data_IF_132263176203
#
_entry.id   IF_132263176203
#
_cell.length_a   1.000
_cell.length_b   1.000
_cell.length_c   1.000
_cell.angle_alpha   90.00
_cell.angle_beta   90.00
_cell.angle_gamma   90.00
#
_symmetry.space_group_name_H-M   'P 1'
#
loop_
_entity.id
_entity.type
_entity.pdbx_description
1 polymer ?
#
# COMPACT_ATOMS: atom_id res chain seq x y z
N UNK A 1 21.28 21.66 7.29
CA UNK A 1 20.69 20.55 7.98
C UNK A 1 19.66 20.19 8.37
N UNK A 2 18.33 19.31 6.92
CA UNK A 2 17.53 19.19 7.33
C UNK A 2 16.81 17.55 7.40
N UNK A 3 16.33 17.49 8.47
CA UNK A 3 15.87 16.37 9.39
C UNK A 3 14.84 16.14 8.09
N UNK A 4 15.04 14.85 7.28
CA UNK A 4 13.87 13.92 6.95
C UNK A 4 14.20 12.84 7.75
N UNK A 5 12.80 13.06 8.98
CA UNK A 5 11.99 12.09 9.36
C UNK A 5 11.62 11.48 8.05
N UNK A 6 11.59 10.38 7.49
CA UNK A 6 10.56 9.25 7.09
C UNK A 6 9.72 8.76 7.68
N UNK A 7 8.55 9.34 8.17
CA UNK A 7 7.63 8.24 8.38
C UNK A 7 7.06 7.94 7.16
N UNK A 8 6.56 6.51 6.84
CA UNK A 8 5.56 6.38 5.43
C UNK A 8 4.19 6.56 6.16
N UNK A 9 4.37 7.98 6.01
CA UNK A 9 2.88 8.80 6.14
C UNK A 9 2.08 7.79 4.69
N UNK A 10 0.79 6.89 5.02
CA UNK A 10 -0.73 6.95 4.14
C UNK A 10 -0.99 8.50 4.03
N UNK A 11 -0.97 9.16 3.29
CA UNK A 11 -1.40 10.61 3.07
C UNK A 11 -2.60 10.53 3.08
N UNK A 12 -3.33 10.73 3.94
CA UNK A 12 -4.41 10.82 3.59
C UNK A 12 -4.49 12.07 3.11
N UNK A 13 -4.53 12.83 1.98
CA UNK A 13 -5.54 14.43 2.19
C UNK A 13 -6.60 14.82 2.05
N UNK A 14 -6.52 15.25 3.35
CA UNK A 14 -7.70 16.28 3.82
C UNK A 14 -8.29 17.24 2.70
N UNK A 15 -9.24 16.88 1.77
CA UNK A 15 -9.93 17.75 1.26
C UNK A 15 -11.19 18.08 1.94
N UNK A 16 -10.33 19.25 2.54
CA UNK A 16 -12.02 19.47 3.56
C UNK A 16 -13.32 20.32 1.99
N UNK A 17 -14.30 19.46 2.05
CA UNK A 17 -15.26 19.53 1.82
C UNK A 17 -16.35 19.38 2.39
N UNK A 18 -17.04 20.93 3.28
CA UNK A 18 -18.33 20.76 3.79
C UNK A 18 -19.41 20.41 2.75
N UNK A 19 -19.91 19.12 2.58
CA UNK A 19 -20.48 18.71 1.86
C UNK A 19 -21.20 17.70 2.98
N UNK A 20 -22.68 18.29 3.61
CA UNK A 20 -23.23 17.17 4.10
C UNK A 20 -23.97 16.81 3.55
N UNK A 21 -23.57 15.71 2.79
CA UNK A 21 -23.97 13.93 2.68
C UNK A 21 -24.38 13.27 3.94
N UNK A 22 -25.46 12.92 4.43
CA UNK A 22 -25.67 12.11 5.24
C UNK A 22 -25.03 10.58 4.81
N UNK A 23 -23.77 10.41 4.92
CA UNK A 23 -22.96 9.33 4.80
C UNK A 23 -23.72 7.82 5.45
N UNK A 24 -24.16 7.31 4.59
CA UNK A 24 -24.65 5.79 5.64
C UNK A 24 -23.35 5.52 6.32
N UNK A 25 -23.86 5.12 7.99
CA UNK A 25 -22.92 5.04 8.91
C UNK A 25 -22.13 3.70 8.06
N UNK A 26 -20.64 3.85 7.92
CA UNK A 26 -20.28 2.45 7.47
C UNK A 26 -20.12 1.97 8.54
N UNK A 27 -21.06 0.55 8.87
CA UNK A 27 -20.35 -0.52 10.09
C UNK A 27 -19.08 -0.68 10.46
N UNK A 28 -18.62 -0.68 11.35
CA UNK A 28 -17.03 -0.77 11.89
C UNK A 28 -16.54 -2.18 11.88
N UNK A 29 -17.36 -3.40 11.87
CA UNK A 29 -17.15 -4.37 11.26
C UNK A 29 -17.03 -4.76 9.76
N UNK A 30 -17.34 -3.97 8.68
CA UNK A 30 -17.59 -4.16 7.24
C UNK A 30 -15.98 -3.95 7.02
N UNK A 31 -16.07 -5.33 6.39
CA UNK A 31 -14.31 -5.39 5.36
C UNK A 31 -13.93 -4.38 4.59
N UNK A 32 -12.94 -3.41 4.23
CA UNK A 32 -12.48 -2.64 3.37
C UNK A 32 -11.35 -3.14 2.23
N UNK A 33 -11.88 -2.85 1.28
CA UNK A 33 -11.27 -3.61 -0.02
C UNK A 33 -10.36 -2.37 -0.36
N UNK A 34 -9.39 -2.46 -1.19
CA UNK A 34 -8.39 -0.78 -1.29
C UNK A 34 -7.26 -1.77 -2.33
N UNK A 35 -7.49 -1.14 -3.69
CA UNK A 35 -6.61 -1.61 -4.61
C UNK A 35 -5.34 -0.28 -4.52
N UNK A 36 -4.35 -0.85 -4.53
CA UNK A 36 -3.02 -0.12 -4.66
C UNK A 36 -2.02 -0.24 -5.91
N UNK A 37 -1.89 1.09 -6.69
CA UNK A 37 -1.58 0.57 -7.84
C UNK A 37 -0.44 1.38 -8.15
N UNK A 38 0.32 1.34 -8.96
CA UNK A 38 1.89 1.56 -8.80
C UNK A 38 2.08 1.66 -10.43
N UNK A 39 2.41 2.47 -10.86
CA UNK A 39 3.06 2.72 -12.22
C UNK A 39 4.86 2.83 -12.08
N UNK A 40 5.95 1.74 -12.60
CA UNK A 40 7.15 2.11 -12.82
C UNK A 40 7.69 3.14 -13.69
N UNK A 41 8.69 3.64 -12.65
CA UNK A 41 9.68 4.73 -14.07
C UNK A 41 10.34 3.76 -14.70
N UNK A 42 10.52 4.41 -16.22
CA UNK A 42 11.79 3.54 -17.08
C UNK A 42 12.57 3.23 -16.34
N UNK A 43 13.07 1.92 -16.40
CA UNK A 43 14.48 1.66 -15.71
C UNK A 43 14.57 0.87 -13.95
N UNK A 44 13.30 1.00 -13.34
CA UNK A 44 12.79 0.21 -12.62
C UNK A 44 12.24 -1.33 -12.86
N UNK A 45 11.98 -1.33 -14.53
CA UNK A 45 11.62 -2.62 -15.17
C UNK A 45 13.11 -3.29 -15.64
N UNK A 46 13.64 -4.73 -15.08
CA UNK A 46 14.81 -5.47 -15.90
C UNK A 46 14.41 -6.04 -17.22
N UNK A 47 14.89 -6.38 -18.04
CA UNK A 47 14.24 -7.02 -19.05
C UNK A 47 14.70 -8.81 -18.95
N UNK A 48 13.32 -9.48 -19.06
CA UNK A 48 13.67 -10.87 -18.14
C UNK A 48 13.66 -11.21 -17.05
N UNK A 49 13.54 -10.36 -16.00
CA UNK A 49 13.70 -10.59 -14.74
C UNK A 49 13.06 -9.53 -13.75
N UNK A 50 12.40 -10.06 -12.48
CA UNK A 50 11.61 -9.28 -11.86
C UNK A 50 11.83 -7.53 -11.41
N UNK A 51 11.03 -6.88 -11.77
CA UNK A 51 11.65 -5.48 -11.69
C UNK A 51 12.31 -5.05 -10.35
N UNK A 52 13.34 -3.93 -10.21
CA UNK A 52 13.84 -3.73 -9.23
C UNK A 52 12.80 -3.16 -7.92
N UNK A 53 11.90 -2.87 -7.90
CA UNK A 53 11.02 -2.01 -7.32
C UNK A 53 10.25 -3.47 -6.55
N UNK A 54 9.90 -4.47 -7.29
CA UNK A 54 9.38 -5.41 -7.22
C UNK A 54 10.50 -6.66 -5.86
N UNK A 55 10.94 -6.69 -6.47
CA UNK A 55 12.00 -7.10 -5.30
C UNK A 55 11.70 -6.50 -4.46
N UNK A 56 12.32 -5.19 -4.03
CA UNK A 56 12.29 -4.30 -2.93
C UNK A 56 11.41 -4.09 -2.27
N UNK A 57 10.14 -4.46 -2.98
CA UNK A 57 8.59 -4.85 -2.26
C UNK A 57 8.42 -6.07 -1.63
N UNK A 58 8.90 -6.94 -2.16
CA UNK A 58 8.99 -8.44 -1.58
C UNK A 58 9.79 -8.64 -0.41
N UNK A 59 10.91 -7.82 -0.48
CA UNK A 59 12.13 -7.67 1.20
C UNK A 59 11.49 -7.15 2.02
N UNK A 60 11.12 -6.04 1.83
CA UNK A 60 11.11 -4.52 2.46
C UNK A 60 9.21 -4.85 2.80
N UNK A 61 8.66 -4.98 2.38
CA UNK A 61 7.30 -4.22 2.44
C UNK A 61 6.07 -4.97 2.77
N UNK A 62 6.06 -6.45 1.80
CA UNK A 62 5.54 -7.39 1.78
C UNK A 62 5.75 -8.12 3.32
N UNK A 63 6.33 -8.43 3.90
CA UNK A 63 7.12 -9.31 5.01
C UNK A 63 6.41 -8.10 6.36
N UNK A 64 6.22 -6.89 6.80
CA UNK A 64 5.03 -6.21 6.70
C UNK A 64 3.49 -6.43 6.94
N UNK A 65 3.44 -6.34 5.66
CA UNK A 65 1.64 -6.60 5.40
C UNK A 65 1.19 -8.04 5.66
N UNK A 66 2.39 -9.08 5.51
CA UNK A 66 2.18 -10.55 6.19
C UNK A 66 1.46 -10.49 8.04
N UNK A 67 2.95 -9.90 8.56
CA UNK A 67 2.65 -9.17 10.24
C UNK A 67 1.53 -8.89 10.22
N UNK A 68 0.95 -7.98 9.74
CA UNK A 68 -0.11 -7.11 10.05
C UNK A 68 -1.62 -8.09 9.72
N UNK A 69 -1.70 -9.33 8.70
CA UNK A 69 -2.01 -10.31 8.29
C UNK A 69 -2.15 -11.65 9.35
N UNK A 70 -0.98 -11.94 9.71
CA UNK A 70 -0.70 -12.30 11.30
C UNK A 70 -1.68 -11.84 12.31
N UNK A 71 -1.65 -10.85 12.89
CA UNK A 71 -2.29 -9.86 13.57
C UNK A 71 -3.68 -9.75 13.38
N UNK A 72 -4.59 -10.47 12.34
CA UNK A 72 -5.60 -10.13 12.18
C UNK A 72 -6.13 -9.01 11.58
N UNK A 73 -5.36 -7.99 11.19
CA UNK A 73 -5.70 -6.57 10.47
C UNK A 73 -6.02 -6.96 9.36
N UNK A 74 -4.61 -7.13 8.38
CA UNK A 74 -5.62 -7.87 7.21
C UNK A 74 -6.48 -9.50 6.61
N UNK A 75 -7.41 -9.57 5.90
CA UNK A 75 -7.78 -10.35 5.48
C UNK A 75 -7.09 -11.70 4.47
N UNK A 76 -7.08 -10.52 3.59
CA UNK A 76 -6.44 -10.95 2.44
C UNK A 76 -5.07 -9.94 1.49
N UNK A 77 -4.33 -10.19 1.19
CA UNK A 77 -3.18 -9.24 0.41
C UNK A 77 -2.87 -10.52 -1.26
N UNK A 78 -2.93 -9.62 -1.75
CA UNK A 78 -2.71 -9.92 -3.87
C UNK A 78 -1.92 -8.80 -4.30
N UNK A 79 -0.77 -9.53 -4.65
CA UNK A 79 -0.23 -8.74 -6.16
C UNK A 79 -0.61 -9.19 -7.63
N UNK A 80 -1.11 -8.02 -7.91
CA UNK A 80 -0.84 -8.52 -9.45
C UNK A 80 0.57 -7.43 -10.21
N UNK A 81 0.58 -8.37 -11.67
CA UNK A 81 1.16 -7.75 -12.32
C UNK A 81 0.44 -7.73 -13.86
N UNK A 82 0.67 -6.68 -14.59
CA UNK A 82 0.17 -6.37 -15.64
C UNK A 82 0.43 -7.22 -16.80
N UNK A 83 -0.23 -7.98 -17.74
CA UNK A 83 0.20 -8.70 -18.23
C UNK A 83 0.00 -7.95 -20.33
N UNK A 84 -0.90 -7.67 -20.29
CA UNK A 84 -1.21 -6.48 -21.49
C UNK A 84 -1.77 -5.61 -21.06
N UNK A 85 -1.26 -4.75 -22.49
CA UNK A 85 -1.36 -3.00 -22.80
C UNK A 85 -3.05 -2.62 -22.29
N UNK A 86 -3.17 -1.69 -21.34
CA UNK A 86 -4.43 -1.31 -21.61
C UNK A 86 -4.23 0.13 -21.92
N UNK A 87 -5.68 1.12 -22.07
CA UNK A 87 -5.28 2.53 -21.96
C UNK A 87 -5.40 2.93 -20.89
N UNK A 88 -5.19 4.08 -20.65
CA UNK A 88 -5.21 4.88 -19.62
C UNK A 88 -5.63 4.58 -18.39
N UNK A 89 -5.88 4.73 -16.98
CA UNK A 89 -4.18 5.00 -16.21
C UNK A 89 -3.67 3.73 -16.73
N UNK A 90 -2.11 3.88 -17.21
CA UNK A 90 -1.41 2.55 -16.68
C UNK A 90 -0.93 2.29 -15.40
N UNK A 91 -0.82 1.22 -15.33
CA UNK A 91 -0.17 0.38 -13.96
C UNK A 91 0.56 -0.65 -14.73
N UNK A 92 1.68 -1.11 -13.97
CA UNK A 92 2.31 -2.35 -14.21
C UNK A 92 1.91 -3.15 -13.24
N UNK A 93 2.15 -3.05 -11.32
CA UNK A 93 1.59 -3.56 -10.39
C UNK A 93 0.41 -3.11 -9.96
N UNK A 94 -0.26 -4.18 -8.99
CA UNK A 94 -1.44 -3.75 -7.97
C UNK A 94 -1.41 -4.66 -6.85
N UNK A 95 -1.58 -3.61 -5.75
CA UNK A 95 -2.10 -4.69 -4.66
C UNK A 95 -3.52 -4.51 -4.21
N UNK A 96 -3.92 -5.41 -4.18
CA UNK A 96 -5.62 -4.99 -3.59
C UNK A 96 -5.45 -6.30 -1.92
N UNK A 97 -5.83 -5.26 -1.53
CA UNK A 97 -5.97 -5.74 0.36
C UNK A 97 -7.07 -5.51 0.90
N UNK A 98 -7.81 -6.48 1.44
CA UNK A 98 -8.47 -6.65 2.45
C UNK A 98 -8.87 -6.28 3.88
N UNK A 99 -8.78 -5.46 4.35
CA UNK A 99 -8.43 -5.30 5.55
C UNK A 99 -9.83 -5.75 6.90
N UNK A 100 -9.82 -5.91 7.70
CA UNK A 100 -10.90 -6.11 8.71
C UNK A 100 -11.98 -5.19 8.53
N UNK A 101 -11.35 -4.01 8.77
CA UNK A 101 -12.30 -2.59 8.93
C UNK A 101 -11.55 -1.50 8.67
N UNK A 102 -12.02 -0.39 9.02
CA UNK A 102 -11.45 0.70 9.02
C UNK A 102 -10.82 0.94 10.06
N UNK A 103 -11.11 0.67 11.19
CA UNK A 103 -10.42 0.68 12.41
C UNK A 103 -8.84 -0.09 12.53
N UNK A 104 -9.07 -1.33 11.70
CA UNK A 104 -7.76 -2.11 11.60
C UNK A 104 -6.57 -1.12 10.43
N UNK A 105 -7.26 -0.57 9.54
CA UNK A 105 -6.48 0.06 8.71
C UNK A 105 -5.61 1.15 9.39
N UNK A 106 -6.37 2.27 10.43
CA UNK A 106 -5.79 3.14 11.26
C UNK A 106 -4.99 2.21 12.49
N UNK A 107 -5.48 1.14 12.80
CA UNK A 107 -4.31 0.78 13.71
C UNK A 107 -2.91 0.03 13.24
N UNK A 108 -3.12 -0.46 11.93
CA UNK A 108 -2.03 -0.84 11.16
C UNK A 108 -0.56 0.42 11.13
N UNK A 109 -1.33 1.23 11.04
CA UNK A 109 -0.05 2.65 11.07
C UNK A 109 0.67 2.74 12.32
N UNK A 110 -0.07 2.46 13.43
CA UNK A 110 0.58 2.61 14.78
C UNK A 110 1.31 1.21 15.01
N UNK A 111 0.96 -0.16 14.33
CA UNK A 111 2.15 -1.25 14.21
C UNK A 111 2.70 -1.06 13.74
N UNK A 112 2.81 -0.67 12.20
CA UNK A 112 4.16 -0.90 11.10
C UNK A 112 5.43 -0.44 11.68
N UNK A 113 5.77 0.66 12.53
CA UNK A 113 6.71 1.05 13.45
C UNK A 113 7.29 -0.24 14.15
N UNK A 114 6.88 -0.62 14.83
CA UNK A 114 7.32 -1.61 15.41
C UNK A 114 7.36 -3.21 15.33
N UNK A 115 7.05 -3.37 14.03
CA UNK A 115 6.72 -4.72 13.66
C UNK A 115 8.03 -4.26 12.05
N UNK A 116 8.53 -3.04 11.48
CA UNK A 116 9.88 -2.61 11.03
C UNK A 116 10.73 -3.07 12.04
N UNK A 117 10.79 -2.58 13.13
CA UNK A 117 11.81 -2.60 14.10
C UNK A 117 12.13 -4.37 14.53
N UNK A 118 10.83 -5.06 14.42
CA UNK A 118 11.24 -6.59 14.75
C UNK A 118 11.64 -7.00 13.90
N UNK A 119 11.52 -6.47 12.46
CA UNK A 119 11.86 -7.92 11.28
C UNK A 119 13.20 -7.30 10.55
N UNK A 120 13.43 -5.63 10.68
CA UNK A 120 14.73 -4.97 10.25
C UNK A 120 15.72 -4.26 11.08
N UNK A 121 16.93 -5.65 11.80
CA UNK A 121 17.70 -4.83 12.35
C UNK A 121 18.65 -3.86 12.25
N UNK A 122 18.96 -3.85 10.90
CA UNK A 122 19.54 -2.82 10.15
C UNK A 122 18.75 -1.49 9.50
N UNK A 123 17.86 -0.93 10.46
CA UNK A 123 16.91 0.18 9.96
C UNK A 123 17.13 1.18 9.09
N UNK A 124 18.83 1.29 8.87
CA UNK A 124 18.93 2.53 7.93
C UNK A 124 19.36 1.64 6.70
N UNK A 125 19.67 0.64 6.29
CA UNK A 125 19.44 -0.25 5.44
C UNK A 125 17.94 -0.33 4.75
N UNK A 126 17.02 -1.20 5.72
CA UNK A 126 15.61 -1.12 5.05
C UNK A 126 14.73 0.19 4.92
N UNK A 127 15.18 1.79 5.64
CA UNK A 127 15.04 3.10 5.11
C UNK A 127 15.54 3.62 3.52
N UNK A 128 16.50 2.75 3.38
CA UNK A 128 17.80 3.12 1.88
C UNK A 128 16.44 2.44 1.10
N UNK A 129 16.12 1.29 1.24
CA UNK A 129 15.69 0.69 0.10
C UNK A 129 14.37 0.69 0.11
N UNK A 130 13.37 0.81 1.10
CA UNK A 130 12.00 1.65 1.14
C UNK A 130 11.91 3.25 0.18
N UNK A 131 12.98 4.00 0.40
CA UNK A 131 13.54 5.16 -0.12
C UNK A 131 13.54 4.55 -1.69
N UNK A 132 14.48 4.16 -2.21
CA UNK A 132 14.27 3.06 -3.87
C UNK A 132 13.63 2.83 -4.33
N UNK A 133 12.89 2.27 -3.56
CA UNK A 133 11.08 1.75 -3.80
C UNK A 133 10.45 2.76 -4.35
N UNK A 134 10.37 3.62 -3.69
CA UNK A 134 9.27 4.96 -4.21
C UNK A 134 10.33 6.06 -5.43
N UNK A 135 11.34 5.72 -5.31
CA UNK A 135 12.15 6.67 -6.49
C UNK A 135 11.79 6.01 -7.75
N UNK A 136 12.08 4.59 -7.33
CA UNK A 136 11.34 3.80 -8.65
C UNK A 136 9.81 3.73 -9.01
N UNK A 137 8.74 4.43 -8.44
CA UNK A 137 7.64 4.75 -8.65
C UNK A 137 7.34 6.13 -8.99
N UNK A 138 6.80 5.99 -10.45
CA UNK A 138 6.81 7.06 -11.42
C UNK A 138 4.97 7.56 -10.70
N UNK A 139 4.29 6.70 -10.86
CA UNK A 139 2.96 7.25 -10.21
C UNK A 139 2.01 6.30 -9.42
N UNK A 140 1.43 6.79 -8.29
CA UNK A 140 0.98 5.98 -7.34
C UNK A 140 -0.44 6.26 -7.25
N UNK A 141 -1.43 5.55 -6.58
CA UNK A 141 -2.78 5.78 -6.22
C UNK A 141 -3.70 4.90 -5.69
N UNK A 142 -4.52 4.80 -5.04
CA UNK A 142 -5.42 4.47 -4.07
C UNK A 142 -6.99 4.20 -4.86
N UNK A 143 -7.72 3.12 -4.84
CA UNK A 143 -8.69 3.29 -5.27
C UNK A 143 -9.47 2.35 -3.40
N UNK A 144 -10.77 3.08 -3.44
CA UNK A 144 -10.98 2.42 -2.19
C UNK A 144 -12.28 1.65 -3.01
N UNK A 145 -12.37 0.12 -2.74
CA UNK A 145 -13.76 0.05 -3.33
C UNK A 145 -14.45 -0.68 -2.52
N UNK A 146 -16.45 -0.30 -2.42
CA UNK A 146 -17.32 -0.78 -1.56
C UNK A 146 -17.99 -2.21 -2.84
N UNK A 147 -17.91 -3.44 -1.77
CA UNK A 147 -19.07 -4.37 -2.42
C UNK A 147 -20.71 -3.43 -2.78
N UNK A 148 -20.64 -3.98 -4.08
CA UNK A 148 -22.41 -3.49 -4.09
C UNK A 148 -22.99 -5.25 -4.26
N UNK A 149 -24.06 -5.86 -3.54
CA UNK A 149 -24.57 -6.82 -3.52
C UNK A 149 -25.62 -7.07 -4.89
N UNK A 150 -25.52 -8.26 -5.27
CA UNK A 150 -25.95 -8.41 -6.96
C UNK A 150 -27.03 -9.10 -6.36
N UNK A 151 -27.95 -9.15 -5.61
CA UNK A 151 -29.61 -9.43 -5.06
C UNK A 151 -30.53 -9.13 -6.37
#
# INVERSE_FOLDING_TARGET
MNKFMGALGIAIVGLGISASVRGAEQSKDTPVTIEYYYKIAPGGMMPGGPSEWLSLYLKNHHPILQQLKKEGLILSEKLYERRFHAESPAWDYKVVMVWLDWSALQEASTREPEIIHALYPDKAVHDREEKRRWELTEKHWDDVLKEVPLE
#
